data_IF_898692567120
#
_entry.id   IF_898692567120
#
_cell.length_a   1.000
_cell.length_b   1.000
_cell.length_c   1.000
_cell.angle_alpha   90.00
_cell.angle_beta   90.00
_cell.angle_gamma   90.00
#
_symmetry.space_group_name_H-M   'P 1'
#
loop_
_entity.id
_entity.type
_entity.pdbx_description
1 polymer ?
#
# COMPACT_ATOMS: atom_id res chain seq x y z
N UNK A 1 -34.64 -5.18 -8.66
CA UNK A 1 -34.77 -4.32 -7.75
C UNK A 1 -34.37 -2.97 -8.35
N UNK A 2 -34.43 -1.86 -8.72
CA UNK A 2 -33.47 -0.95 -9.66
C UNK A 2 -32.42 -0.26 -8.40
N UNK A 3 -31.19 -0.67 -8.56
CA UNK A 3 -30.10 -0.23 -7.25
C UNK A 3 -30.35 1.62 -7.23
N UNK A 4 -30.89 2.00 -7.81
CA UNK A 4 -30.97 3.66 -8.29
C UNK A 4 -32.28 4.19 -7.94
N UNK A 5 -32.37 5.30 -7.70
CA UNK A 5 -34.09 5.91 -7.83
C UNK A 5 -34.11 6.39 -9.53
N UNK A 6 -35.47 6.91 -10.04
CA UNK A 6 -34.70 7.44 -11.30
C UNK A 6 -34.63 8.79 -11.09
N UNK A 7 -33.61 9.67 -11.54
CA UNK A 7 -32.98 10.89 -11.76
C UNK A 7 -31.59 10.98 -10.94
N UNK A 8 -31.02 9.80 -10.20
CA UNK A 8 -29.68 9.57 -9.58
C UNK A 8 -28.61 9.96 -10.46
N UNK A 9 -27.82 10.79 -9.74
CA UNK A 9 -27.00 11.33 -10.75
C UNK A 9 -25.30 10.13 -10.94
N UNK A 10 -25.31 9.21 -10.17
CA UNK A 10 -24.18 8.12 -10.44
C UNK A 10 -24.51 7.39 -11.50
N UNK A 11 -25.92 6.82 -12.60
CA UNK A 11 -26.03 6.57 -13.75
C UNK A 11 -25.58 7.49 -14.89
N UNK A 12 -25.89 8.59 -14.89
CA UNK A 12 -25.60 9.82 -15.65
C UNK A 12 -24.03 10.21 -15.79
N UNK A 13 -23.40 10.42 -14.32
CA UNK A 13 -22.40 10.19 -14.05
C UNK A 13 -21.06 9.08 -14.90
N UNK A 14 -21.52 7.54 -14.18
CA UNK A 14 -20.92 6.27 -15.27
C UNK A 14 -21.30 6.36 -16.63
N UNK A 15 -22.20 6.84 -17.10
CA UNK A 15 -22.75 7.09 -18.57
C UNK A 15 -21.31 7.97 -19.26
N UNK A 16 -21.36 9.37 -18.62
CA UNK A 16 -20.71 10.52 -18.99
C UNK A 16 -18.83 9.48 -19.04
N UNK A 17 -18.70 9.29 -17.91
CA UNK A 17 -17.17 8.55 -18.03
C UNK A 17 -17.52 7.41 -19.06
N UNK A 18 -18.01 6.40 -18.90
CA UNK A 18 -17.94 5.46 -20.04
C UNK A 18 -17.75 6.12 -21.48
N UNK A 19 -18.14 7.31 -22.46
CA UNK A 19 -18.32 8.00 -23.28
C UNK A 19 -16.98 8.64 -23.38
N UNK A 20 -16.58 9.07 -22.35
CA UNK A 20 -14.54 9.48 -22.71
C UNK A 20 -13.60 8.66 -22.95
N UNK A 21 -12.61 9.21 -23.92
CA UNK A 21 -11.81 9.13 -24.24
C UNK A 21 -10.43 8.60 -22.63
N UNK A 22 -9.85 8.08 -23.21
CA UNK A 22 -8.76 7.00 -22.25
C UNK A 22 -7.89 8.53 -21.40
N UNK A 23 -7.72 9.60 -22.17
CA UNK A 23 -6.72 10.60 -22.09
C UNK A 23 -7.87 11.43 -21.04
N UNK A 24 -9.58 11.86 -21.79
CA UNK A 24 -10.55 12.42 -20.80
C UNK A 24 -10.79 12.33 -19.29
N UNK A 25 -10.44 10.83 -19.53
CA UNK A 25 -10.99 9.90 -17.97
C UNK A 25 -10.01 10.23 -17.44
N UNK A 26 -8.66 10.18 -17.76
CA UNK A 26 -7.64 10.08 -17.05
C UNK A 26 -7.62 11.49 -16.14
N UNK A 27 -7.72 12.93 -16.86
CA UNK A 27 -8.06 14.07 -16.39
C UNK A 27 -9.04 14.39 -15.30
N UNK A 28 -10.46 13.66 -15.73
CA UNK A 28 -11.51 13.61 -14.95
C UNK A 28 -10.82 13.06 -13.26
N UNK A 29 -10.40 11.82 -13.55
CA UNK A 29 -10.36 11.05 -12.42
C UNK A 29 -9.01 11.73 -11.66
N UNK A 30 -7.97 12.57 -11.89
CA UNK A 30 -7.08 13.40 -11.63
C UNK A 30 -7.53 14.68 -10.64
N UNK A 31 -8.35 15.44 -11.66
CA UNK A 31 -9.35 16.38 -11.14
C UNK A 31 -10.28 16.19 -9.51
N UNK A 32 -10.61 14.73 -9.74
CA UNK A 32 -11.07 14.17 -8.67
C UNK A 32 -10.67 13.93 -7.33
N UNK A 33 -9.70 13.21 -8.01
CA UNK A 33 -8.65 13.13 -6.67
C UNK A 33 -7.75 14.36 -6.64
N UNK A 34 -7.36 15.33 -6.62
CA UNK A 34 -6.96 16.72 -6.27
C UNK A 34 -7.82 17.52 -6.09
N UNK A 35 -9.03 17.68 -6.13
CA UNK A 35 -10.13 18.35 -5.18
C UNK A 35 -10.68 17.20 -3.74
N UNK A 36 -10.34 16.25 -3.70
CA UNK A 36 -10.81 15.07 -2.67
C UNK A 36 -9.83 15.70 -1.78
N UNK A 37 -8.24 15.65 -2.36
CA UNK A 37 -7.36 15.81 -1.51
C UNK A 37 -6.99 17.35 -0.84
N UNK A 38 -7.20 18.42 -1.88
CA UNK A 38 -7.64 18.82 -1.32
C UNK A 38 -8.51 19.99 -0.05
N UNK A 39 -9.62 19.19 -0.24
CA UNK A 39 -10.59 18.87 0.79
C UNK A 39 -10.11 18.17 1.96
N UNK A 40 -9.72 17.12 1.61
CA UNK A 40 -9.07 16.60 3.14
C UNK A 40 -8.18 17.04 3.78
N UNK A 41 -6.72 17.72 3.30
CA UNK A 41 -5.85 18.79 3.65
C UNK A 41 -6.37 19.73 4.04
N UNK A 42 -7.17 20.77 3.59
CA UNK A 42 -8.26 21.53 4.78
C UNK A 42 -8.62 21.50 5.80
N UNK A 43 -9.11 19.75 6.22
CA UNK A 43 -9.75 19.65 7.10
C UNK A 43 -8.92 18.67 8.83
N UNK A 44 -8.24 17.93 7.59
CA UNK A 44 -7.23 17.01 8.38
C UNK A 44 -5.69 17.14 8.53
N UNK A 45 -5.37 18.53 7.79
CA UNK A 45 -3.86 18.77 7.36
C UNK A 45 -3.12 17.85 6.64
N UNK A 46 -1.92 18.21 6.08
CA UNK A 46 -1.07 17.63 5.11
C UNK A 46 -0.66 16.45 6.11
N UNK A 47 -0.16 16.46 7.08
CA UNK A 47 0.45 15.50 7.27
C UNK A 47 -0.39 14.25 8.27
N UNK A 48 -1.57 14.46 7.80
CA UNK A 48 -2.56 13.29 7.93
C UNK A 48 -2.10 11.90 7.37
N UNK A 49 -2.06 10.82 8.07
CA UNK A 49 -1.94 9.43 6.92
C UNK A 49 -3.02 9.67 5.68
N UNK A 50 -4.01 9.42 6.33
CA UNK A 50 -4.96 9.60 5.48
C UNK A 50 -4.94 10.57 3.50
N UNK A 51 -4.51 11.59 4.25
CA UNK A 51 -3.97 12.62 3.52
C UNK A 51 -2.79 12.10 2.36
N UNK A 52 -2.10 11.40 2.98
CA UNK A 52 -0.71 11.16 2.31
C UNK A 52 -1.31 10.06 1.36
N UNK A 53 -2.04 9.34 2.13
CA UNK A 53 -2.37 8.07 1.41
C UNK A 53 -3.12 8.23 0.11
N UNK A 54 -4.29 9.19 0.20
CA UNK A 54 -4.72 9.77 -1.27
C UNK A 54 -3.44 10.10 -2.24
N UNK A 55 -2.67 10.91 -1.80
CA UNK A 55 -1.52 11.54 -2.56
C UNK A 55 -0.95 10.27 -2.98
N UNK A 56 -0.42 9.41 -2.88
CA UNK A 56 0.61 8.41 -2.77
C UNK A 56 -0.40 7.57 -4.46
N UNK A 57 -1.83 7.72 -3.86
CA UNK A 57 -2.36 6.91 -5.21
C UNK A 57 -2.96 7.83 -6.20
N UNK A 58 -2.98 9.13 -5.73
CA UNK A 58 -3.05 9.83 -7.20
C UNK A 58 -1.64 10.16 -7.48
N UNK A 59 -0.74 10.61 -7.25
CA UNK A 59 0.64 10.46 -7.79
C UNK A 59 0.81 8.60 -8.69
N UNK A 60 0.78 7.64 -8.46
CA UNK A 60 0.46 6.65 -9.16
C UNK A 60 0.07 6.84 -10.38
N UNK A 61 -0.77 7.20 -10.69
CA UNK A 61 -1.74 7.47 -11.63
C UNK A 61 -1.63 9.09 -12.93
N UNK A 62 -0.46 9.59 -12.27
CA UNK A 62 -0.63 11.02 -13.23
C UNK A 62 0.98 11.15 -13.60
N UNK A 63 1.47 11.39 -15.09
CA UNK A 63 2.21 11.54 -15.54
C UNK A 63 3.11 12.75 -14.94
N UNK A 64 2.35 13.86 -14.56
CA UNK A 64 2.97 15.15 -13.88
C UNK A 64 2.20 15.39 -12.73
N UNK A 65 3.19 14.78 -11.62
CA UNK A 65 2.77 15.06 -10.13
C UNK A 65 2.74 16.52 -9.36
N UNK A 66 1.51 16.50 -8.89
CA UNK A 66 1.29 17.96 -8.33
C UNK A 66 1.78 18.03 -7.20
N UNK A 67 2.31 16.85 -6.65
CA UNK A 67 3.34 16.77 -5.21
C UNK A 67 4.61 16.08 -5.64
N UNK A 68 6.28 16.51 -5.47
CA UNK A 68 7.39 16.02 -5.57
C UNK A 68 7.35 14.65 -4.62
N UNK A 69 7.49 13.64 -5.16
CA UNK A 69 7.72 12.21 -4.21
C UNK A 69 8.55 12.04 -3.33
N UNK A 70 9.28 13.00 -3.22
CA UNK A 70 10.44 13.21 -2.11
C UNK A 70 10.04 13.92 -0.91
N UNK A 71 8.57 14.74 -1.61
CA UNK A 71 7.79 15.90 -0.39
C UNK A 71 6.61 14.30 0.53
N UNK A 72 6.35 13.69 -0.51
CA UNK A 72 5.44 12.51 0.31
C UNK A 72 6.16 11.94 1.37
N UNK A 73 7.27 11.41 0.59
CA UNK A 73 8.11 10.45 2.11
C UNK A 73 8.78 11.13 2.72
N UNK A 74 9.36 12.55 2.67
CA UNK A 74 9.61 13.12 3.63
C UNK A 74 8.19 13.54 5.16
N UNK A 75 7.05 13.50 4.67
CA UNK A 75 6.16 13.33 5.29
C UNK A 75 5.69 12.04 5.96
N UNK A 76 5.44 10.84 5.21
CA UNK A 76 5.66 9.81 5.99
C UNK A 76 6.39 9.37 6.51
N UNK A 77 7.87 9.90 6.62
CA UNK A 77 8.80 10.19 7.62
C UNK A 77 8.30 10.26 9.01
N UNK A 78 7.89 11.67 8.82
CA UNK A 78 7.41 12.59 10.13
C UNK A 78 6.24 11.81 10.41
N UNK A 79 5.35 11.46 10.24
CA UNK A 79 4.07 10.58 10.58
C UNK A 79 4.74 9.34 11.33
N UNK A 80 5.67 8.74 10.60
CA UNK A 80 6.28 7.28 11.22
C UNK A 80 7.21 7.69 12.55
N UNK A 81 7.93 8.81 12.55
CA UNK A 81 8.49 8.93 13.73
C UNK A 81 7.31 9.47 14.91
N UNK A 82 6.55 10.08 14.52
CA UNK A 82 5.30 10.38 15.63
C UNK A 82 4.78 8.88 16.34
N UNK A 83 4.30 8.26 15.26
CA UNK A 83 3.81 7.03 15.68
C UNK A 83 4.57 6.27 16.37
N UNK A 84 6.05 5.89 16.46
CA UNK A 84 6.91 5.41 16.91
C UNK A 84 6.93 5.83 18.26
N UNK A 85 6.77 7.13 18.57
CA UNK A 85 6.74 7.56 20.28
C UNK A 85 5.19 7.12 20.62
N UNK A 86 4.26 7.09 19.88
CA UNK A 86 2.63 7.46 20.14
C UNK A 86 2.00 6.08 20.46
N UNK A 87 2.38 5.32 19.83
CA UNK A 87 2.19 3.94 19.18
C UNK A 87 2.73 2.70 19.89
N UNK A 88 2.41 1.58 20.25
CA UNK A 88 3.00 0.65 20.21
C UNK A 88 4.14 0.04 19.15
N UNK A 89 5.08 -0.09 18.77
CA UNK A 89 5.85 -0.76 17.64
C UNK A 89 5.08 -1.89 17.24
N UNK A 90 4.34 -2.42 17.53
CA UNK A 90 3.38 -4.01 16.96
C UNK A 90 2.01 -3.75 16.83
N UNK A 91 2.01 -2.55 17.37
CA UNK A 91 0.54 -1.99 17.24
C UNK A 91 -0.12 -1.94 15.75
N UNK A 92 -1.20 -2.36 15.49
CA UNK A 92 -1.50 -1.87 14.04
C UNK A 92 -1.43 -1.31 13.45
N UNK A 93 -1.32 0.11 14.00
CA UNK A 93 -1.13 1.34 13.75
C UNK A 93 -0.03 1.74 12.80
N UNK A 94 1.01 1.24 13.77
CA UNK A 94 2.39 1.75 13.35
C UNK A 94 2.50 0.77 11.84
N UNK A 95 2.31 -0.21 11.54
CA UNK A 95 2.67 -1.18 10.80
C UNK A 95 1.54 -0.63 9.22
N UNK A 96 0.23 -0.25 9.46
CA UNK A 96 -0.89 0.57 8.67
C UNK A 96 0.54 1.89 8.09
N UNK A 97 0.92 2.55 8.60
CA UNK A 97 1.47 3.36 8.76
C UNK A 97 3.28 3.09 7.76
N UNK A 98 3.31 2.48 8.49
CA UNK A 98 4.59 1.57 7.94
C UNK A 98 4.31 1.20 6.14
N UNK A 99 3.48 0.30 5.80
CA UNK A 99 3.12 -0.07 4.40
C UNK A 99 2.55 1.43 3.88
N UNK A 100 2.31 2.18 4.15
CA UNK A 100 2.01 2.97 3.33
C UNK A 100 3.18 4.00 2.67
N UNK A 101 3.96 4.05 4.03
CA UNK A 101 5.20 5.09 3.73
C UNK A 101 6.23 4.10 2.48
N UNK A 102 6.22 1.85 3.09
CA UNK A 102 7.35 1.41 2.49
C UNK A 102 6.09 1.91 0.79
N UNK A 103 4.94 1.71 0.49
CA UNK A 103 4.39 2.18 -0.53
C UNK A 103 4.66 3.03 -1.42
N UNK A 104 4.53 4.64 -0.61
CA UNK A 104 5.14 5.94 -0.93
C UNK A 104 6.65 5.73 -1.79
N UNK A 105 7.59 5.00 -1.03
CA UNK A 105 9.14 4.94 -1.19
C UNK A 105 9.26 4.24 -2.69
N UNK A 106 8.47 2.73 -2.67
CA UNK A 106 8.82 1.96 -3.73
C UNK A 106 8.01 2.35 -4.87
N UNK A 107 6.32 3.02 -4.98
CA UNK A 107 6.09 3.14 -6.01
C UNK A 107 5.75 4.81 -6.78
N UNK A 108 6.40 5.39 -5.75
CA UNK A 108 6.30 6.65 -5.88
C UNK A 108 7.39 7.79 -5.83
N UNK A 109 8.72 6.94 -5.13
CA UNK A 109 10.03 7.66 -5.19
C UNK A 109 10.79 6.68 -5.96
N UNK A 110 10.66 5.39 -6.55
CA UNK A 110 11.47 4.18 -6.82
C UNK A 110 12.50 4.59 -5.86
N UNK A 111 12.70 4.57 -4.24
CA UNK A 111 13.91 4.39 -3.17
C UNK A 111 13.81 3.48 -3.14
N UNK A 112 14.47 2.54 -3.43
CA UNK A 112 15.13 1.01 -3.16
C UNK A 112 15.70 0.79 -2.05
N UNK A 113 16.23 1.51 -1.60
CA UNK A 113 17.20 1.64 0.08
C UNK A 113 16.34 1.53 1.05
N UNK A 114 15.16 2.86 1.04
CA UNK A 114 14.26 3.07 1.91
C UNK A 114 13.18 1.89 1.97
N UNK A 115 12.86 1.62 0.35
CA UNK A 115 11.56 0.36 0.89
C UNK A 115 12.61 -0.95 1.10
N UNK A 116 13.93 -1.46 1.06
CA UNK A 116 14.49 -2.49 1.65
C UNK A 116 14.45 -1.91 3.48
N UNK A 117 14.66 -0.83 4.09
CA UNK A 117 14.36 -1.01 5.55
C UNK A 117 13.55 -1.03 6.04
N UNK A 118 11.96 -0.26 5.55
CA UNK A 118 11.39 -0.22 5.83
C UNK A 118 10.20 -1.43 5.62
N UNK A 119 10.07 -2.41 4.51
CA UNK A 119 9.84 -3.78 4.46
C UNK A 119 10.61 -4.50 5.19
N UNK A 120 11.43 -4.33 5.41
CA UNK A 120 12.66 -5.44 7.00
C UNK A 120 12.00 -4.99 8.46
N UNK A 121 11.77 -3.87 8.17
CA UNK A 121 11.40 -3.29 9.50
C UNK A 121 9.41 -3.98 9.63
N UNK A 122 9.39 -3.97 8.84
CA UNK A 122 7.48 -4.49 9.18
C UNK A 122 7.89 -6.09 9.05
N UNK A 123 9.01 -6.81 8.02
CA UNK A 123 8.76 -8.20 8.46
C UNK A 123 9.07 -8.75 10.09
N UNK A 124 10.65 -7.87 10.50
CA UNK A 124 10.80 -7.99 11.90
C UNK A 124 9.73 -7.66 13.20
N UNK A 125 8.81 -6.86 12.73
CA UNK A 125 7.41 -6.47 13.67
C UNK A 125 6.52 -7.20 13.54
N UNK A 126 6.15 -7.50 12.30
CA UNK A 126 4.90 -8.53 11.91
C UNK A 126 5.43 -10.06 12.74
N UNK A 127 6.85 -10.47 12.34
CA UNK A 127 7.54 -11.71 13.40
C UNK A 127 7.19 -11.84 14.92
N UNK A 128 7.00 -10.98 15.27
CA UNK A 128 6.44 -10.37 16.82
C UNK A 128 5.09 -10.90 16.58
N UNK A 129 4.80 -12.23 18.04
CA UNK A 129 3.52 -12.94 18.43
C UNK A 129 2.55 -12.26 18.22
N UNK A 130 2.31 -10.96 18.77
CA UNK A 130 1.12 -10.09 19.07
C UNK A 130 0.49 -9.45 18.12
N UNK A 131 0.92 -9.46 16.42
CA UNK A 131 0.61 -8.96 15.34
C UNK A 131 0.12 -10.12 14.09
N UNK A 132 0.60 -11.64 14.33
CA UNK A 132 0.10 -12.64 13.51
C UNK A 132 -0.20 -13.75 13.79
N UNK A 133 -0.35 -13.97 15.24
CA UNK A 133 -0.72 -15.05 16.39
C UNK A 133 -0.01 -16.32 15.45
N UNK A 134 -0.95 -17.54 16.13
CA UNK A 134 -0.88 -19.00 14.82
C UNK A 134 -2.00 -18.78 14.10
N UNK A 135 -3.08 -18.11 13.96
CA UNK A 135 -3.95 -17.93 12.92
C UNK A 135 -4.67 -16.27 12.43
N UNK A 136 -3.43 -16.25 11.62
CA UNK A 136 -3.34 -14.06 11.28
C UNK A 136 -4.81 -14.21 10.88
N UNK A 137 -5.55 -13.10 10.81
CA UNK A 137 -6.42 -12.47 10.07
C UNK A 137 -6.21 -11.50 9.56
N UNK A 138 -7.10 -11.69 7.98
CA UNK A 138 -6.32 -10.16 7.01
C UNK A 138 -7.09 -9.24 7.83
N UNK A 139 -6.19 -8.11 7.84
CA UNK A 139 -6.58 -6.62 7.85
C UNK A 139 -5.51 -5.73 7.53
N UNK A 140 -5.16 -4.54 7.35
CA UNK A 140 -4.09 -3.83 7.05
C UNK A 140 -2.99 -4.13 7.45
N UNK A 141 -2.88 -4.46 8.47
CA UNK A 141 -1.36 -4.69 9.32
C UNK A 141 -0.69 -6.42 8.48
N UNK A 142 -1.78 -7.26 8.14
CA UNK A 142 -1.47 -8.21 7.36
C UNK A 142 -1.24 -8.11 5.91
N UNK A 143 -1.87 -7.11 5.42
CA UNK A 143 -1.30 -6.70 4.36
C UNK A 143 -0.69 -6.04 4.07
N UNK A 144 0.24 -4.99 4.97
CA UNK A 144 1.50 -4.81 4.96
C UNK A 144 2.25 -5.63 5.35
N UNK A 145 2.77 -6.60 6.04
CA UNK A 145 3.48 -7.79 6.10
C UNK A 145 3.65 -8.53 4.56
N UNK A 146 2.84 -8.44 4.16
CA UNK A 146 1.99 -9.37 2.70
C UNK A 146 3.03 -8.65 1.59
N UNK A 147 2.79 -7.49 1.79
CA UNK A 147 3.52 -6.43 0.89
C UNK A 147 4.72 -6.33 0.92
N UNK A 148 5.06 -5.98 2.12
CA UNK A 148 6.86 -6.00 2.35
C UNK A 148 7.51 -7.90 2.39
N UNK A 149 7.11 -8.55 2.59
CA UNK A 149 7.80 -9.72 1.92
C UNK A 149 8.14 -9.78 0.48
N UNK A 150 6.88 -9.30 0.02
CA UNK A 150 6.23 -9.39 -1.81
C UNK A 150 8.21 -8.67 -2.12
N UNK A 151 8.11 -6.98 -1.79
CA UNK A 151 8.94 -6.49 -2.11
C UNK A 151 10.45 -6.42 -1.27
N UNK A 152 10.72 -6.98 -0.76
CA UNK A 152 12.00 -7.96 -0.40
C UNK A 152 12.55 -8.81 -1.27
N UNK A 153 11.48 -9.71 -1.49
CA UNK A 153 11.83 -10.84 -2.55
C UNK A 153 12.49 -10.11 -3.87
N UNK A 154 11.12 -9.58 -4.31
CA UNK A 154 11.44 -8.14 -5.89
C UNK A 154 12.68 -7.98 -5.76
N UNK A 155 12.93 -7.16 -4.84
CA UNK A 155 14.38 -6.18 -4.61
C UNK A 155 15.91 -7.12 -4.11
N UNK A 156 15.55 -8.35 -3.48
CA UNK A 156 16.44 -9.52 -3.27
C UNK A 156 16.81 -9.86 -4.83
N UNK A 157 15.92 -10.15 -5.64
CA UNK A 157 16.35 -10.63 -7.56
C UNK A 157 17.27 -9.31 -8.01
N UNK A 158 16.87 -8.29 -7.68
CA UNK A 158 17.68 -7.14 -8.47
C UNK A 158 18.98 -6.78 -7.98
N UNK A 159 18.89 -7.41 -6.49
CA UNK A 159 20.56 -6.42 -5.84
C UNK A 159 21.23 -8.09 -5.49
N UNK A 160 21.48 -9.23 -5.82
CA UNK A 160 22.15 -10.80 -5.85
C UNK A 160 21.81 -11.23 -4.02
N UNK A 161 20.75 -10.88 -3.10
CA UNK A 161 20.33 -11.41 -1.92
C UNK A 161 18.84 -12.51 -2.51
N UNK A 162 18.82 -13.04 -2.99
CA UNK A 162 17.76 -13.95 -3.62
C UNK A 162 17.41 -15.04 -2.46
N UNK A 163 18.50 -15.75 -2.31
CA UNK A 163 18.20 -16.11 -1.06
C UNK A 163 17.47 -16.21 -0.21
N UNK A 164 17.56 -14.68 0.51
CA UNK A 164 17.08 -13.97 1.84
C UNK A 164 15.53 -13.82 0.93
N UNK A 165 15.29 -13.48 0.01
CA UNK A 165 13.83 -13.22 -0.16
C UNK A 165 13.45 -14.09 -0.43
N UNK A 166 14.02 -15.02 -0.68
CA UNK A 166 13.18 -16.70 -1.12
C UNK A 166 12.47 -16.97 -0.04
N UNK A 167 13.52 -16.54 1.37
CA UNK A 167 13.35 -17.43 2.85
C UNK A 167 12.44 -16.44 3.26
N UNK A 168 12.28 -15.31 3.30
CA UNK A 168 11.06 -14.05 3.14
C UNK A 168 9.92 -14.39 3.02
N UNK A 169 9.83 -14.37 1.58
CA UNK A 169 8.53 -14.88 1.12
C UNK A 169 7.77 -15.90 1.64
N UNK A 170 8.44 -17.26 1.25
CA UNK A 170 8.02 -18.04 2.15
C UNK A 170 7.82 -18.87 3.07
N UNK A 171 8.34 -18.01 4.70
CA UNK A 171 7.80 -17.75 5.41
C UNK A 171 6.82 -16.49 5.74
N UNK A 172 5.96 -15.73 4.75
CA UNK A 172 5.26 -15.25 4.98
C UNK A 172 3.92 -16.03 4.23
N UNK A 173 4.34 -16.59 3.27
CA UNK A 173 3.22 -17.72 2.72
C UNK A 173 3.02 -18.87 3.65
N UNK A 174 3.96 -19.45 4.05
CA UNK A 174 4.02 -20.39 5.11
C UNK A 174 2.47 -19.90 6.07
N UNK A 175 2.81 -18.60 7.09
CA UNK A 175 2.18 -18.04 7.89
C UNK A 175 0.64 -17.49 7.64
N UNK A 176 0.52 -17.24 6.01
CA UNK A 176 -0.68 -16.70 5.81
C UNK A 176 -1.87 -18.05 5.42
N UNK A 177 -1.17 -19.44 5.27
CA UNK A 177 -1.63 -20.01 4.45
C UNK A 177 -2.48 -20.89 6.03
N UNK A 178 -2.12 -20.40 7.25
CA UNK A 178 -2.65 -20.53 9.06
C UNK A 178 -4.09 -19.85 9.06
N UNK A 179 -3.99 -18.11 8.33
CA UNK A 179 -4.87 -17.42 8.42
C UNK A 179 -6.40 -17.71 7.98
N UNK A 180 -6.95 -16.80 7.87
CA UNK A 180 -8.37 -16.76 7.39
C UNK A 180 -8.45 -16.93 5.92
N UNK A 181 -9.62 -17.05 5.32
CA UNK A 181 -10.08 -17.23 3.63
C UNK A 181 -9.00 -15.90 2.93
N UNK A 182 -9.21 -14.87 3.45
CA UNK A 182 -8.53 -14.07 2.56
C UNK A 182 -6.67 -14.06 2.77
N UNK A 183 -6.26 -14.45 3.78
CA UNK A 183 -4.74 -14.69 4.44
C UNK A 183 -4.63 -15.80 3.13
N UNK A 184 -5.26 -16.92 3.02
CA UNK A 184 -5.24 -18.30 2.33
C UNK A 184 -5.22 -17.96 1.07
N UNK A 185 -5.85 -16.97 0.35
CA UNK A 185 -5.98 -16.64 -1.01
C UNK A 185 -4.62 -15.71 -1.21
N UNK A 186 -4.15 -14.82 -0.56
CA UNK A 186 -3.42 -14.07 -0.55
C UNK A 186 -1.70 -14.88 -0.54
N UNK A 187 -1.72 -15.81 0.12
CA UNK A 187 -0.61 -16.80 0.01
C UNK A 187 -0.63 -17.51 -1.23
N UNK A 188 -1.36 -17.75 -1.67
CA UNK A 188 -1.44 -17.95 -2.97
C UNK A 188 -0.93 -17.46 -4.01
N UNK A 189 -1.76 -16.12 -4.11
CA UNK A 189 -0.79 -14.76 -5.06
C UNK A 189 0.43 -14.81 -4.96
N UNK A 190 0.86 -14.93 -3.53
CA UNK A 190 2.48 -14.84 -3.16
C UNK A 190 2.89 -16.48 -3.77
N UNK A 191 2.68 -17.24 -3.73
CA UNK A 191 3.03 -18.42 -4.57
C UNK A 191 3.25 -18.37 -6.34
N UNK A 192 2.41 -17.99 -6.64
CA UNK A 192 2.45 -17.14 -8.03
C UNK A 192 3.73 -16.25 -8.03
N UNK A 193 3.91 -15.53 -7.53
CA UNK A 193 5.21 -14.32 -7.53
C UNK A 193 6.65 -15.34 -7.34
N UNK A 194 6.75 -16.39 -6.43
CA UNK A 194 8.15 -17.28 -6.36
C UNK A 194 8.22 -18.46 -7.60
N UNK A 195 6.80 -18.72 -8.39
CA UNK A 195 6.96 -19.33 -9.16
C UNK A 195 7.15 -18.72 -10.16
N UNK A 196 6.90 -17.85 -10.95
CA UNK A 196 6.43 -16.85 -12.29
C UNK A 196 8.26 -16.47 -12.07
N UNK A 197 8.77 -16.51 -11.54
CA UNK A 197 10.69 -16.24 -11.94
C UNK A 197 11.76 -17.00 -11.52
N UNK A 198 11.20 -18.92 -11.63
CA UNK A 198 11.92 -19.80 -11.43
C UNK A 198 11.85 -20.23 -13.43
N UNK A 199 11.62 -19.63 -14.30
CA UNK A 199 11.28 -20.31 -15.47
C UNK A 199 12.30 -19.48 -16.16
#
# INVERSE_FOLDING_TARGET
MERYPKGHPIPSLLKVLCQASTNEFFNIVQVGYLRTIHCLEHRLGFGNAVVLSVWSNCLKKADDPALPASALTSRYESVFQEAQRTFTPTGTRTIEILHEYTYAAYYNANDYDLTWRLASQTVNLAESFELMGDHPQWCLATQGYATAAKLLFTLSEQTGHEDQGTLILRSAISRLELGDRECQIRARMLRGVLGTNTA
#
